data_IF_533356488400
#
_entry.id   IF_533356488400
#
_cell.length_a   1.000
_cell.length_b   1.000
_cell.length_c   1.000
_cell.angle_alpha   90.00
_cell.angle_beta   90.00
_cell.angle_gamma   90.00
#
_symmetry.space_group_name_H-M   'P 1'
#
loop_
_entity.id
_entity.type
_entity.pdbx_description
1 polymer ?
#
# COMPACT_ATOMS: atom_id res chain seq x y z
N UNK A 1 15.96 -13.88 -6.98
CA UNK A 1 15.84 -12.65 -7.56
C UNK A 1 15.61 -11.60 -6.39
N UNK A 2 16.12 -10.35 -6.73
CA UNK A 2 16.49 -9.20 -5.70
C UNK A 2 15.54 -8.76 -5.00
N UNK A 3 14.95 -8.79 -3.62
CA UNK A 3 13.90 -8.16 -3.29
C UNK A 3 13.32 -7.29 -3.65
N UNK A 4 11.78 -6.60 -3.88
CA UNK A 4 11.21 -4.97 -3.91
C UNK A 4 11.79 -4.12 -3.07
N UNK A 5 11.76 -2.98 -3.23
CA UNK A 5 12.26 -2.26 -2.19
C UNK A 5 11.15 -1.61 -1.85
N UNK A 6 10.47 -1.10 -0.87
CA UNK A 6 9.21 -0.56 -0.37
C UNK A 6 9.53 0.37 0.25
N UNK A 7 9.30 1.84 -0.25
CA UNK A 7 9.50 3.26 0.68
C UNK A 7 8.01 3.44 0.88
N UNK A 8 7.89 3.78 2.64
CA UNK A 8 6.85 4.41 3.31
C UNK A 8 7.24 5.20 4.42
N UNK A 9 6.61 6.39 4.56
CA UNK A 9 6.80 7.22 5.20
C UNK A 9 6.86 6.85 6.97
N UNK A 10 6.17 5.66 7.07
CA UNK A 10 6.00 4.93 8.69
C UNK A 10 6.02 3.40 8.47
N UNK A 11 6.32 2.59 9.53
CA UNK A 11 6.18 1.45 9.52
C UNK A 11 5.11 0.89 10.29
N UNK A 12 3.76 0.04 9.95
CA UNK A 12 3.03 -0.37 11.24
C UNK A 12 2.68 -1.77 10.74
N UNK A 13 2.22 -2.26 11.79
CA UNK A 13 1.71 -3.97 11.76
C UNK A 13 0.78 -4.20 10.88
N UNK A 14 -0.13 -3.26 10.42
CA UNK A 14 -1.27 -3.54 9.33
C UNK A 14 -0.65 -3.23 8.00
N UNK A 15 0.46 -2.36 7.87
CA UNK A 15 1.27 -2.24 6.89
C UNK A 15 1.76 -3.73 6.10
N UNK A 16 2.70 -3.62 7.49
CA UNK A 16 3.45 -5.05 7.22
C UNK A 16 2.64 -6.20 7.20
N UNK A 17 1.83 -6.61 7.79
CA UNK A 17 0.80 -7.46 7.80
C UNK A 17 0.58 -7.62 5.93
N UNK A 18 -0.56 -6.92 5.55
CA UNK A 18 -0.80 -6.73 4.19
C UNK A 18 0.30 -6.46 2.80
N UNK A 19 1.35 -5.91 3.27
CA UNK A 19 2.93 -6.23 2.57
C UNK A 19 3.36 -7.73 2.64
N UNK A 20 3.25 -8.59 3.63
CA UNK A 20 3.48 -9.96 4.03
C UNK A 20 2.65 -10.89 3.12
N UNK A 21 0.66 -10.55 3.72
CA UNK A 21 0.41 -11.32 2.55
C UNK A 21 0.53 -11.18 1.38
N UNK A 22 0.21 -10.20 0.64
CA UNK A 22 -0.17 -9.97 -0.58
C UNK A 22 1.35 -10.18 -1.39
N UNK A 23 2.23 -9.64 -0.87
CA UNK A 23 3.93 -9.39 -1.86
C UNK A 23 4.52 -11.24 -1.42
N UNK A 24 4.52 -11.63 -0.18
CA UNK A 24 4.97 -12.72 0.27
C UNK A 24 4.30 -13.86 0.03
N UNK A 25 3.02 -14.05 0.83
CA UNK A 25 2.21 -15.80 0.60
C UNK A 25 1.74 -15.60 -0.98
N UNK A 26 0.74 -14.60 -1.23
CA UNK A 26 0.47 -14.49 -2.33
C UNK A 26 0.94 -14.71 -3.67
N UNK A 27 2.02 -13.56 -4.05
CA UNK A 27 2.71 -13.65 -4.79
C UNK A 27 4.23 -13.92 -4.95
N UNK A 28 4.62 -14.23 -3.89
CA UNK A 28 6.16 -15.20 -3.61
C UNK A 28 7.40 -14.44 -4.17
N UNK A 29 6.78 -13.22 -3.68
CA UNK A 29 7.53 -12.06 -3.78
C UNK A 29 8.90 -11.95 -2.09
N UNK A 30 10.11 -11.62 -2.53
CA UNK A 30 10.78 -10.97 -1.28
C UNK A 30 10.94 -9.23 -1.51
N UNK A 31 10.79 -8.87 -0.23
CA UNK A 31 10.12 -7.51 -0.36
C UNK A 31 11.24 -6.77 1.29
N UNK A 32 11.60 -5.68 0.61
CA UNK A 32 11.95 -4.63 2.26
C UNK A 32 11.33 -3.66 1.94
N UNK A 33 11.05 -3.15 3.28
CA UNK A 33 10.58 -1.69 3.95
C UNK A 33 11.17 -1.34 4.10
N UNK A 34 11.56 0.17 3.86
CA UNK A 34 12.15 1.34 4.14
C UNK A 34 11.68 2.57 4.56
N UNK A 35 11.96 3.42 5.10
CA UNK A 35 11.59 5.09 5.85
C UNK A 35 12.84 5.81 5.74
N UNK A 36 14.06 5.11 4.92
CA UNK A 36 14.84 6.14 4.15
C UNK A 36 14.93 6.51 2.92
N UNK A 37 14.31 7.56 2.79
CA UNK A 37 14.10 7.61 1.13
C UNK A 37 15.83 8.06 0.72
N UNK A 38 17.12 8.08 1.11
CA UNK A 38 18.09 8.36 0.36
C UNK A 38 18.58 6.94 -0.37
N UNK A 39 18.35 6.05 0.77
CA UNK A 39 18.45 4.77 0.16
C UNK A 39 17.51 4.04 -0.80
N UNK A 40 16.28 4.64 -1.13
CA UNK A 40 15.32 4.29 -2.13
C UNK A 40 15.68 5.07 -3.14
N UNK A 41 16.17 6.63 -3.32
CA UNK A 41 16.30 7.07 -4.26
C UNK A 41 17.92 6.59 -5.03
N UNK A 42 18.61 6.16 -4.39
CA UNK A 42 20.04 4.99 -5.05
C UNK A 42 19.86 4.04 -4.94
N UNK A 43 18.59 3.24 -5.20
CA UNK A 43 18.84 1.60 -5.31
C UNK A 43 18.10 1.54 -6.65
N UNK A 44 19.11 0.56 -7.29
CA UNK A 44 19.00 0.41 -8.40
C UNK A 44 17.79 -0.86 -8.94
N UNK A 45 17.41 -1.24 -8.01
CA UNK A 45 16.23 -2.68 -8.50
C UNK A 45 15.08 -1.84 -8.50
N UNK A 46 14.15 -3.16 -8.17
CA UNK A 46 12.51 -2.62 -8.24
C UNK A 46 12.02 -1.92 -7.08
N UNK A 47 11.03 -1.03 -7.72
CA UNK A 47 10.39 -0.45 -6.22
C UNK A 47 9.23 0.09 -5.81
N UNK A 48 8.77 0.32 -5.05
CA UNK A 48 7.38 0.41 -4.80
C UNK A 48 7.84 1.97 -3.75
N UNK A 49 6.58 3.14 -4.04
CA UNK A 49 6.52 4.20 -3.35
C UNK A 49 5.48 3.98 -3.01
N UNK A 50 5.53 3.93 -1.59
CA UNK A 50 3.96 4.17 -0.59
C UNK A 50 3.68 5.09 0.13
N UNK A 51 4.11 6.18 -0.70
CA UNK A 51 3.73 7.50 -0.01
C UNK A 51 2.60 8.71 -0.58
N UNK A 52 2.88 9.72 -0.31
CA UNK A 52 2.08 11.07 -0.65
C UNK A 52 2.42 11.64 -1.77
N UNK A 53 4.21 11.82 -1.83
CA UNK A 53 4.63 12.05 -2.99
C UNK A 53 5.33 11.34 -3.76
N UNK A 54 5.66 11.46 -4.95
CA UNK A 54 6.31 10.84 -6.04
C UNK A 54 7.88 11.22 -5.56
N UNK A 55 8.79 10.26 -5.82
CA UNK A 55 10.07 10.44 -5.47
C UNK A 55 11.36 10.25 -6.66
N UNK A 56 10.73 9.42 -7.74
CA UNK A 56 11.49 9.09 -8.57
C UNK A 56 10.72 8.69 -9.98
N UNK A 57 11.18 9.16 -10.80
CA UNK A 57 10.52 8.86 -12.39
C UNK A 57 10.91 7.53 -12.45
N UNK A 58 9.22 7.01 -12.79
CA UNK A 58 9.20 5.34 -13.37
C UNK A 58 8.95 4.41 -12.16
N UNK A 59 8.99 5.12 -10.85
CA UNK A 59 8.74 4.01 -9.90
C UNK A 59 7.12 3.53 -9.74
N UNK A 60 6.52 2.48 -9.47
CA UNK A 60 5.01 2.16 -8.92
C UNK A 60 4.82 3.26 -7.67
N UNK A 61 4.16 4.13 -7.95
CA UNK A 61 3.77 4.76 -7.37
C UNK A 61 2.24 4.50 -6.33
N UNK A 62 2.12 4.27 -5.45
CA UNK A 62 0.48 3.87 -4.81
C UNK A 62 0.68 4.43 -3.33
N UNK A 63 -0.13 5.76 -3.69
CA UNK A 63 -0.36 6.91 -2.67
C UNK A 63 -1.34 6.41 -1.37
N UNK A 64 -0.92 6.10 -0.70
CA UNK A 64 -2.03 5.36 0.61
C UNK A 64 -3.50 6.17 1.23
N UNK A 65 -3.96 5.25 1.50
CA UNK A 65 -5.19 5.80 2.31
C UNK A 65 -4.62 5.72 4.02
N UNK A 66 -5.27 6.45 4.92
CA UNK A 66 -5.04 6.80 6.52
C UNK A 66 -5.26 5.35 6.83
N UNK A 67 -6.33 4.43 6.50
CA UNK A 67 -6.43 3.26 7.66
C UNK A 67 -5.38 2.61 7.68
N UNK A 68 -3.98 2.27 6.99
CA UNK A 68 -3.08 1.13 7.08
C UNK A 68 -2.09 2.31 8.57
N UNK A 69 -2.18 3.22 8.77
CA UNK A 69 -1.64 4.30 9.71
C UNK A 69 -2.30 4.45 10.75
N UNK A 70 -3.76 3.92 11.30
CA UNK A 70 -4.53 4.37 12.00
C UNK A 70 -4.25 3.38 13.38
N UNK A 71 -4.33 3.45 14.76
CA UNK A 71 -4.05 2.77 15.50
C UNK A 71 -5.91 2.50 16.11
N UNK A 72 -6.33 1.16 16.47
CA UNK A 72 -7.87 1.38 16.82
C UNK A 72 -8.31 1.05 16.11
N UNK A 73 -9.95 0.40 15.95
CA UNK A 73 -10.93 0.31 15.12
C UNK A 73 -11.35 1.51 15.26
N UNK A 74 -11.79 1.78 13.88
CA UNK A 74 -12.57 3.59 13.61
C UNK A 74 -13.15 3.11 12.17
N UNK A 75 -14.36 3.60 12.06
CA UNK A 75 -15.29 3.35 10.91
C UNK A 75 -15.08 4.12 9.99
N UNK A 76 -14.59 3.23 8.62
CA UNK A 76 -14.04 4.17 7.46
C UNK A 76 -15.55 4.54 6.71
N UNK A 77 -15.56 5.67 6.25
CA UNK A 77 -16.40 6.19 5.48
C UNK A 77 -16.00 5.60 4.10
N UNK A 78 -16.73 4.28 3.66
CA UNK A 78 -16.26 3.41 2.19
C UNK A 78 -17.26 3.81 1.50
N UNK A 79 -16.31 5.05 0.37
CA UNK A 79 -16.96 5.59 -1.19
C UNK A 79 -16.45 3.88 -2.10
N UNK A 80 -17.74 3.31 -2.52
CA UNK A 80 -17.58 2.98 -3.75
C UNK A 80 -17.67 3.33 -4.75
N UNK A 81 -16.74 3.60 -5.67
CA UNK A 81 -17.21 4.07 -7.19
C UNK A 81 -16.86 2.70 -8.59
N UNK A 82 -17.53 2.45 -9.68
CA UNK A 82 -17.19 2.30 -10.11
C UNK A 82 -16.02 2.22 -11.43
N UNK A 83 -15.34 1.50 -11.51
CA UNK A 83 -14.04 1.14 -12.62
C UNK A 83 -14.30 0.20 -13.96
N UNK A 84 -14.99 0.72 -14.82
CA UNK A 84 -15.57 -0.37 -15.83
C UNK A 84 -16.93 -1.29 -15.66
N UNK A 85 -15.89 -2.19 -15.02
CA UNK A 85 -16.95 -4.00 -14.27
C UNK A 85 -16.59 -3.93 -12.75
N UNK A 86 -15.51 -3.18 -12.31
CA UNK A 86 -15.04 -3.94 -10.98
C UNK A 86 -15.15 -2.41 -9.81
N UNK A 87 -16.15 -2.61 -8.89
CA UNK A 87 -16.25 -1.68 -8.21
C UNK A 87 -14.45 -0.80 -7.12
N UNK A 88 -14.23 -0.43 -6.69
CA UNK A 88 -13.18 0.30 -6.11
C UNK A 88 -13.44 1.31 -5.08
N UNK A 89 -12.85 1.30 -4.17
CA UNK A 89 -12.86 2.17 -2.53
C UNK A 89 -11.38 1.99 -2.18
N UNK A 90 -11.24 3.21 -1.40
CA UNK A 90 -10.20 3.49 -1.13
C UNK A 90 -9.20 4.37 -1.92
N UNK A 91 -10.09 5.25 -2.49
CA UNK A 91 -9.66 6.15 -3.45
C UNK A 91 -8.12 6.99 -3.40
N UNK A 92 -7.21 7.36 -4.23
CA UNK A 92 -6.02 7.60 -3.92
C UNK A 92 -5.27 8.56 -5.36
N UNK A 93 -6.33 9.41 -5.73
CA UNK A 93 -6.28 10.26 -6.98
C UNK A 93 -7.34 10.15 -8.13
N UNK A 94 -7.95 10.61 -8.94
CA UNK A 94 -8.78 10.88 -9.99
C UNK A 94 -8.54 9.43 -10.64
N UNK A 95 -7.44 8.57 -10.85
CA UNK A 95 -7.61 7.23 -11.26
C UNK A 95 -7.02 6.58 -10.73
N UNK A 96 -6.85 6.54 -9.63
CA UNK A 96 -6.09 5.44 -8.57
C UNK A 96 -6.68 5.19 -7.56
N UNK A 97 -6.38 3.96 -6.82
CA UNK A 97 -7.07 3.26 -5.72
C UNK A 97 -5.77 3.02 -4.92
N UNK A 98 -5.66 2.78 -3.33
CA UNK A 98 -4.61 2.23 -2.52
C UNK A 98 -5.01 0.92 -2.23
N UNK A 99 -4.59 0.27 -2.94
CA UNK A 99 -4.38 -1.48 -3.32
C UNK A 99 -4.37 -2.50 -2.01
N UNK A 100 -3.46 -1.65 -1.40
CA UNK A 100 -3.21 -2.27 0.71
C UNK A 100 -4.59 -2.00 0.91
N UNK A 101 -4.34 -0.99 1.17
CA UNK A 101 -5.83 -0.58 2.31
C UNK A 101 -6.49 -1.27 1.67
N UNK A 102 -7.35 -1.36 0.49
CA UNK A 102 -8.39 -2.22 0.01
C UNK A 102 -8.31 -3.79 0.55
N UNK A 103 -7.38 -3.79 0.11
CA UNK A 103 -6.78 -5.51 0.29
C UNK A 103 -6.96 -5.50 2.04
N UNK A 104 -6.20 -4.88 2.81
CA UNK A 104 -6.03 -5.03 4.28
C UNK A 104 -7.58 -5.14 4.86
N UNK A 105 -8.77 -4.08 4.43
CA UNK A 105 -9.84 -3.60 4.82
C UNK A 105 -11.01 -5.07 4.73
N UNK A 106 -10.58 -5.61 3.16
CA UNK A 106 -11.43 -6.63 3.02
C UNK A 106 -10.71 -8.32 3.70
N UNK A 107 -9.68 -8.47 3.42
CA UNK A 107 -8.98 -9.51 4.12
C UNK A 107 -9.25 -9.74 5.76
N UNK A 108 -9.28 -8.40 6.84
CA UNK A 108 -9.60 -8.33 8.34
C UNK A 108 -10.85 -8.23 8.37
N UNK A 109 -11.81 -8.47 7.75
CA UNK A 109 -13.37 -7.95 7.79
C UNK A 109 -13.36 -6.89 8.74
N UNK A 110 -12.56 -5.75 8.35
CA UNK A 110 -12.43 -4.61 9.00
C UNK A 110 -14.00 -4.01 9.70
N UNK A 111 -15.08 -4.32 8.78
CA UNK A 111 -16.25 -3.51 9.74
C UNK A 111 -16.90 -4.77 10.57
N UNK A 112 -16.71 -5.66 10.61
CA UNK A 112 -16.73 -6.39 11.55
C UNK A 112 -16.18 -6.35 13.40
N UNK A 113 -15.42 -5.69 13.28
CA UNK A 113 -14.36 -5.08 14.84
C UNK A 113 -14.49 -4.01 15.51
#
# INVERSE_FOLDING_TARGET
MEPVLIYTHQQTPRLRYILDLMLGQLLGLSYQLTTDPEHYLTHQGPVINYSKKGLRTGELHIIPHTLLFEAGIKDQAIIVEQRGQNPVFFQAGPSSFDLFAASFYLVSRYEEC
#
